data_IF_809603078669
#
_entry.id   IF_809603078669
#
_cell.length_a   1.000
_cell.length_b   1.000
_cell.length_c   1.000
_cell.angle_alpha   90.00
_cell.angle_beta   90.00
_cell.angle_gamma   90.00
#
_symmetry.space_group_name_H-M   'P 1'
#
loop_
_entity.id
_entity.type
_entity.pdbx_description
1 polymer ?
#
# COMPACT_ATOMS: atom_id res chain seq x y z
N UNK A 1 10.42 20.15 11.65
CA UNK A 1 9.84 19.09 10.77
C UNK A 1 10.50 18.06 10.40
N UNK A 2 9.67 16.65 10.61
CA UNK A 2 10.90 15.48 10.53
C UNK A 2 10.67 15.23 8.98
N UNK A 3 12.13 15.41 8.47
CA UNK A 3 11.98 14.53 7.35
C UNK A 3 11.98 13.34 6.94
N UNK A 4 10.43 13.19 6.10
CA UNK A 4 10.07 12.44 6.15
C UNK A 4 11.15 11.48 5.11
N UNK A 5 11.44 10.01 5.86
CA UNK A 5 12.47 8.88 5.40
C UNK A 5 12.14 7.53 4.63
N UNK A 6 10.94 7.14 4.54
CA UNK A 6 10.47 5.67 4.89
C UNK A 6 9.97 5.92 3.47
N UNK A 7 9.76 4.74 3.19
CA UNK A 7 9.00 4.47 1.41
C UNK A 7 8.19 3.04 1.82
N UNK A 8 6.49 2.93 2.05
CA UNK A 8 6.18 1.99 1.88
C UNK A 8 5.70 1.11 0.72
N UNK A 9 6.06 -0.06 0.37
CA UNK A 9 5.30 -0.78 -0.36
C UNK A 9 4.30 -1.70 -0.27
N UNK A 10 3.17 -1.75 -1.36
CA UNK A 10 1.99 -3.12 -0.90
C UNK A 10 1.87 -3.17 -1.59
N UNK A 11 1.56 -4.63 -1.86
CA UNK A 11 1.22 -5.62 -2.89
C UNK A 11 0.07 -6.27 -2.75
N UNK A 12 -1.08 -5.93 -2.91
CA UNK A 12 -2.40 -6.10 -2.70
C UNK A 12 -2.34 -7.21 -4.35
N UNK A 13 -3.90 -8.52 -3.52
CA UNK A 13 -4.18 -9.23 -4.75
C UNK A 13 -5.53 -9.95 -4.14
N UNK A 14 -6.03 -11.11 -5.30
CA UNK A 14 -7.03 -12.22 -5.15
C UNK A 14 -6.99 -12.80 -3.61
N UNK A 15 -5.43 -13.19 -2.62
CA UNK A 15 -5.30 -13.61 -1.77
C UNK A 15 -4.87 -13.14 -0.43
N UNK A 16 -3.97 -12.08 -0.64
CA UNK A 16 -3.61 -11.75 0.19
C UNK A 16 -2.83 -10.28 -0.08
N UNK A 17 -2.32 -9.65 0.63
CA UNK A 17 -1.82 -8.16 0.85
C UNK A 17 -0.76 -8.34 1.39
N UNK A 18 0.16 -7.92 0.95
CA UNK A 18 1.57 -7.53 1.32
C UNK A 18 1.87 -6.22 2.00
N UNK A 19 2.53 -5.91 2.74
CA UNK A 19 3.00 -4.56 3.16
C UNK A 19 4.72 -4.42 3.52
N UNK A 20 5.58 -3.62 3.34
CA UNK A 20 6.91 -3.54 3.39
C UNK A 20 7.08 -2.01 3.90
N UNK A 21 7.45 -1.74 4.58
CA UNK A 21 8.30 -0.48 5.42
C UNK A 21 9.68 -1.00 4.93
N UNK A 22 10.60 0.71 3.49
CA UNK A 22 11.61 0.35 3.95
C UNK A 22 12.64 2.26 3.95
N UNK A 23 13.65 2.25 4.09
CA UNK A 23 14.23 3.30 4.42
C UNK A 23 14.81 3.91 3.10
N UNK A 24 15.34 4.54 3.15
CA UNK A 24 16.37 5.46 1.77
C UNK A 24 17.54 4.59 1.26
N UNK A 25 17.78 3.57 2.01
CA UNK A 25 18.95 2.43 1.49
C UNK A 25 18.48 1.29 1.07
N UNK A 26 17.05 0.85 0.81
CA UNK A 26 15.95 0.01 0.72
C UNK A 26 16.24 -1.14 1.72
N UNK A 27 16.45 -1.09 3.37
CA UNK A 27 16.79 -1.93 3.98
C UNK A 27 14.99 -2.02 4.59
N UNK A 28 14.62 -3.32 4.79
CA UNK A 28 13.25 -3.48 5.20
C UNK A 28 13.54 -3.50 6.43
N UNK A 29 12.42 -2.49 7.34
CA UNK A 29 12.41 -2.21 8.80
C UNK A 29 11.18 -3.09 9.36
N UNK A 30 10.59 -2.68 8.24
CA UNK A 30 8.85 -3.61 8.97
C UNK A 30 8.16 -4.77 7.80
N UNK A 31 7.44 -4.84 8.50
CA UNK A 31 6.30 -6.39 7.11
C UNK A 31 5.00 -6.34 7.98
N UNK A 32 4.16 -6.10 7.04
CA UNK A 32 2.65 -6.31 7.76
C UNK A 32 2.17 -7.19 6.39
N UNK A 33 1.00 -7.95 6.94
CA UNK A 33 0.16 -8.67 5.77
C UNK A 33 -1.76 -8.68 6.10
N UNK A 34 -2.32 -9.02 5.49
CA UNK A 34 -3.76 -9.06 5.26
C UNK A 34 -4.40 -9.49 4.73
N UNK A 35 -5.54 -9.68 4.05
CA UNK A 35 -6.39 -10.56 3.45
C UNK A 35 -6.50 -9.98 2.31
N UNK A 36 -6.75 -10.45 0.91
CA UNK A 36 -7.30 -10.25 -0.33
C UNK A 36 -8.05 -8.83 -0.20
N UNK A 37 -7.61 -7.91 -0.85
CA UNK A 37 -7.55 -6.69 -1.76
C UNK A 37 -7.70 -6.13 -2.76
N UNK A 38 -8.18 -7.37 -3.66
CA UNK A 38 -8.78 -7.30 -5.14
C UNK A 38 -10.64 -6.85 -4.56
N UNK A 39 -10.81 -5.29 -4.75
CA UNK A 39 -11.90 -5.42 -3.51
C UNK A 39 -13.13 -5.56 -5.00
N UNK A 40 -13.10 -6.09 -6.27
CA UNK A 40 -14.09 -6.33 -7.75
C UNK A 40 -14.25 -8.17 -6.85
N UNK A 41 -13.37 -8.47 -6.18
CA UNK A 41 -13.68 -10.10 -5.83
C UNK A 41 -14.25 -10.12 -3.93
N UNK A 42 -14.00 -9.09 -3.45
CA UNK A 42 -14.57 -9.39 -1.58
C UNK A 42 -15.00 -7.86 -1.15
N UNK A 43 -15.18 -7.15 -2.17
CA UNK A 43 -16.06 -6.06 -2.18
C UNK A 43 -15.10 -4.72 -1.44
N UNK A 44 -15.46 -3.70 -1.34
CA UNK A 44 -14.55 -1.98 -0.92
C UNK A 44 -14.19 -2.35 0.52
N UNK A 45 -14.90 -2.49 1.47
CA UNK A 45 -14.79 -2.25 2.83
C UNK A 45 -14.04 -3.72 2.81
N UNK A 46 -14.05 -4.82 2.78
CA UNK A 46 -13.32 -6.13 2.82
C UNK A 46 -11.93 -5.88 2.30
N UNK A 47 -11.51 -5.56 0.97
CA UNK A 47 -10.16 -4.66 0.63
C UNK A 47 -9.61 -3.70 1.31
N UNK A 48 -10.11 -2.89 1.45
CA UNK A 48 -9.88 -1.92 2.44
C UNK A 48 -9.00 -2.24 3.79
N UNK A 49 -10.65 -2.88 4.41
CA UNK A 49 -9.67 -3.42 5.79
C UNK A 49 -8.50 -4.02 5.74
N UNK A 50 -8.30 -4.87 4.73
CA UNK A 50 -6.92 -5.65 4.19
C UNK A 50 -5.77 -5.20 3.80
N UNK A 51 -5.93 -4.09 2.99
CA UNK A 51 -5.09 -2.74 3.31
C UNK A 51 -4.40 -1.93 4.19
N UNK A 52 -5.67 -1.55 5.85
CA UNK A 52 -5.06 -1.07 6.71
C UNK A 52 -4.45 -1.97 8.09
N UNK A 53 -4.87 -3.13 7.70
CA UNK A 53 -4.47 -4.05 8.73
C UNK A 53 -3.34 -4.59 8.29
N UNK A 54 -2.88 -4.41 6.97
CA UNK A 54 -1.21 -4.97 6.53
C UNK A 54 -0.61 -3.99 6.86
N UNK A 55 -0.90 -2.58 6.58
CA UNK A 55 0.04 -0.93 6.31
C UNK A 55 0.14 -1.01 8.26
N UNK A 56 -0.85 -1.11 9.19
CA UNK A 56 -0.51 -0.88 10.40
C UNK A 56 0.25 -1.57 11.37
N UNK A 57 0.29 -3.02 10.73
CA UNK A 57 1.16 -3.88 10.50
C UNK A 57 2.60 -4.08 10.68
N UNK A 58 2.98 -3.44 9.44
CA UNK A 58 4.50 -2.88 8.94
C UNK A 58 4.76 -1.93 9.59
N UNK A 59 3.55 -0.66 9.78
CA UNK A 59 4.51 0.58 10.67
C UNK A 59 4.66 0.41 12.15
N UNK A 60 3.60 -0.53 12.83
CA UNK A 60 4.15 -0.94 14.21
C UNK A 60 5.31 -1.40 13.89
N UNK A 61 5.76 -2.68 12.60
CA UNK A 61 7.30 -3.51 12.80
C UNK A 61 8.41 -2.40 13.07
N UNK A 62 7.90 -1.07 12.34
CA UNK A 62 8.93 -0.74 11.99
C UNK A 62 9.66 0.51 13.11
N UNK A 63 8.21 -0.02 14.26
CA UNK A 63 8.11 1.38 15.10
C UNK A 63 8.03 3.10 14.34
N UNK A 64 7.48 3.27 13.41
CA UNK A 64 7.04 4.38 12.42
C UNK A 64 5.48 5.01 12.56
N UNK A 65 5.89 5.97 12.34
CA UNK A 65 3.93 6.58 11.58
C UNK A 65 4.08 6.83 10.44
N UNK A 66 2.45 7.17 9.65
CA UNK A 66 2.22 7.78 8.50
C UNK A 66 2.84 8.40 8.43
N UNK A 67 3.07 9.60 8.81
CA UNK A 67 3.86 11.00 8.67
C UNK A 67 5.76 10.83 8.89
N UNK A 68 6.01 9.71 9.02
CA UNK A 68 7.22 9.64 8.11
C UNK A 68 7.79 9.20 7.05
N UNK A 69 6.44 8.68 6.87
CA UNK A 69 6.29 8.20 4.97
C UNK A 69 6.49 9.34 4.32
N UNK A 70 7.63 8.79 3.17
CA UNK A 70 7.88 9.99 2.34
C UNK A 70 7.12 9.54 0.86
N UNK A 71 7.44 8.38 0.68
CA UNK A 71 6.43 7.71 -0.35
C UNK A 71 5.65 6.14 0.05
N UNK A 72 4.96 6.06 -0.92
CA UNK A 72 3.62 4.69 -1.19
C UNK A 72 3.45 3.87 -2.57
N UNK A 73 4.17 3.01 -2.64
CA UNK A 73 3.41 2.29 -3.77
C UNK A 73 2.72 1.25 -3.78
N UNK A 74 1.20 1.22 -4.13
CA UNK A 74 0.89 0.04 -4.22
C UNK A 74 0.58 -0.40 -5.88
N UNK A 75 1.17 -1.88 -5.45
CA UNK A 75 0.90 -3.10 -6.85
C UNK A 75 -0.59 -3.30 -6.06
N UNK A 76 -1.21 -3.64 -7.03
CA UNK A 76 -2.73 -4.03 -7.10
C UNK A 76 -3.08 -4.82 -8.38
N UNK A 77 -3.43 -5.92 -8.23
CA UNK A 77 -4.06 -7.00 -8.77
C UNK A 77 -5.44 -6.65 -10.04
N UNK A 78 -5.09 -6.30 -10.83
CA UNK A 78 -6.47 -5.94 -12.28
C UNK A 78 -6.54 -4.95 -11.45
N UNK A 79 -5.84 -3.74 -11.64
CA UNK A 79 -6.40 -2.36 -11.75
C UNK A 79 -5.62 -1.78 -13.38
N UNK A 80 -6.31 -1.84 -13.86
CA UNK A 80 -6.86 -1.42 -15.09
C UNK A 80 -7.79 -0.19 -15.56
N UNK A 81 -8.87 0.12 -14.91
CA UNK A 81 -9.45 0.68 -15.03
C UNK A 81 -9.56 2.22 -14.90
N UNK A 82 -9.98 3.47 -15.05
CA UNK A 82 -10.09 4.33 -14.52
C UNK A 82 -10.67 4.47 -12.71
N UNK A 83 -11.95 3.48 -12.56
CA UNK A 83 -12.88 3.01 -12.05
C UNK A 83 -11.86 2.99 -10.77
N UNK A 84 -11.01 1.70 -10.81
CA UNK A 84 -10.42 1.10 -10.06
C UNK A 84 -9.32 2.18 -9.23
N UNK A 85 -8.44 2.77 -10.12
CA UNK A 85 -7.75 4.16 -10.09
C UNK A 85 -8.20 5.00 -9.13
N UNK A 86 -9.23 5.37 -9.15
CA UNK A 86 -10.17 6.59 -8.29
C UNK A 86 -10.40 5.72 -6.57
N UNK A 87 -10.63 4.28 -6.35
CA UNK A 87 -10.78 3.68 -5.47
C UNK A 87 -10.06 4.03 -4.77
N UNK A 88 -8.31 3.29 -5.37
CA UNK A 88 -7.36 2.97 -4.71
C UNK A 88 -6.67 4.51 -4.33
N UNK A 89 -7.23 5.65 -5.28
CA UNK A 89 -6.78 7.06 -4.83
C UNK A 89 -7.18 7.59 -4.08
N UNK A 90 -8.27 7.06 -3.49
CA UNK A 90 -9.35 7.79 -2.28
C UNK A 90 -8.75 7.31 -1.39
N UNK A 91 -8.73 5.72 -0.93
CA UNK A 91 -7.95 5.35 -0.41
C UNK A 91 -6.48 5.20 0.54
N UNK A 92 -5.58 5.82 -0.73
CA UNK A 92 -4.33 6.21 -0.60
C UNK A 92 -4.09 7.31 0.18
N UNK A 93 -5.17 8.30 -0.35
CA UNK A 93 -5.58 10.47 0.31
C UNK A 93 -5.77 9.59 1.90
N UNK A 94 -6.73 8.82 1.97
CA UNK A 94 -6.98 8.80 3.61
C UNK A 94 -5.99 8.24 4.67
N UNK A 95 -5.53 7.08 3.99
CA UNK A 95 -4.48 6.18 4.93
C UNK A 95 -3.29 6.92 4.73
N UNK A 96 -2.61 8.12 3.74
CA UNK A 96 -1.66 8.34 3.48
C UNK A 96 -1.53 9.69 3.16
N UNK A 97 -2.01 10.34 4.41
CA UNK A 97 -2.51 12.20 3.44
C UNK A 97 -1.32 13.05 3.37
N UNK A 98 -1.31 13.69 2.50
CA UNK A 98 -0.20 14.25 1.86
C UNK A 98 1.24 13.64 1.75
N UNK A 99 1.15 12.36 1.30
CA UNK A 99 2.41 11.92 0.71
C UNK A 99 2.30 11.11 -0.55
N UNK A 100 3.63 11.12 -1.45
CA UNK A 100 3.59 11.07 -2.22
C UNK A 100 3.18 9.55 -2.79
N UNK A 101 1.69 9.45 -3.94
CA UNK A 101 1.47 8.17 -4.07
C UNK A 101 1.57 7.23 -5.58
N UNK A 102 1.55 5.80 -5.87
CA UNK A 102 2.06 5.46 -7.19
C UNK A 102 1.12 4.19 -6.89
N UNK A 103 0.25 4.26 -8.37
CA UNK A 103 -0.37 2.97 -8.25
C UNK A 103 0.24 2.38 -9.31
N UNK A 104 0.68 0.94 -9.41
CA UNK A 104 1.05 0.14 -10.41
C UNK A 104 0.28 -1.27 -11.02
N UNK A 105 -0.62 -1.60 -11.38
CA UNK A 105 -0.46 -2.98 -11.88
C UNK A 105 0.15 -3.72 -12.47
N UNK A 106 0.08 -4.88 -11.73
CA UNK A 106 1.27 -6.14 -12.14
C UNK A 106 1.46 -7.00 -13.77
N UNK A 107 0.60 -6.82 -14.74
CA UNK A 107 0.08 -6.66 -16.22
C UNK A 107 1.65 -6.14 -17.24
N UNK A 108 2.72 -5.22 -16.66
CA UNK A 108 3.49 -4.88 -17.25
C UNK A 108 5.27 -5.30 -16.77
N UNK A 109 4.97 -6.14 -15.79
CA UNK A 109 6.77 -7.19 -15.83
C UNK A 109 6.34 -8.17 -16.84
N UNK A 110 6.42 -7.56 -18.18
CA UNK A 110 7.15 -8.76 -19.16
C UNK A 110 8.55 -7.81 -19.79
N UNK A 111 9.59 -8.73 -19.47
CA UNK A 111 10.96 -8.13 -19.87
C UNK A 111 10.96 -7.76 -21.27
#
# INVERSE_FOLDING_TARGET
MSDARYIVGIDGGGSKTAVAVADRTGRILGRGAGGASNYQAVGLDAATHALNTAVDAALDAAGITVADVAAVCLGQAGVDRPEDHAVFNAWLAAAFPGVRSRISNDGYLVL
#
